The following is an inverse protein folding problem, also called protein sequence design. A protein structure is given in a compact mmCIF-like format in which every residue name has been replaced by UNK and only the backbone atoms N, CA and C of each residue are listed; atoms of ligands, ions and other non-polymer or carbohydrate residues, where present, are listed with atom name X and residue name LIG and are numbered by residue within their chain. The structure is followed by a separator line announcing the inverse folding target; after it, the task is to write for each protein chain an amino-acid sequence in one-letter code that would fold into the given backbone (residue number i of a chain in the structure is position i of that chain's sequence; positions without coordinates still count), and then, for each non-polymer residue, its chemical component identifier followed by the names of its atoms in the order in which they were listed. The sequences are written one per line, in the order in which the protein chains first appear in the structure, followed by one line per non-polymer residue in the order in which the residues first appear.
data_IF_082580385119
#
_entry.id   IF_082580385119
#
_cell.length_a   1.000
_cell.length_b   1.000
_cell.length_c   1.000
_cell.angle_alpha   90.00
_cell.angle_beta   90.00
_cell.angle_gamma   90.00
#
_symmetry.space_group_name_H-M   'P 1'
#
loop_
_entity.id
_entity.type
_entity.pdbx_description
1 polymer ?
#
# COMPACT_ATOMS: atom_id res chain seq x y z
N UNK A 1 -16.87 20.49 -10.43
CA UNK A 1 -16.52 20.30 -9.42
C UNK A 1 -15.14 19.91 -10.07
N UNK A 2 -13.53 20.64 -9.73
CA UNK A 2 -12.00 20.29 -10.48
C UNK A 2 -11.86 18.77 -9.19
N UNK A 3 -11.97 17.40 -9.95
CA UNK A 3 -11.37 16.59 -9.69
C UNK A 3 -9.91 16.39 -8.63
N UNK A 4 -10.64 16.34 -7.30
CA UNK A 4 -9.21 16.54 -6.61
C UNK A 4 -8.33 15.57 -6.50
N UNK A 5 -7.23 15.39 -7.19
CA UNK A 5 -6.11 14.81 -7.10
C UNK A 5 -5.79 14.58 -5.96
N UNK A 6 -6.02 13.46 -5.07
CA UNK A 6 -5.68 13.20 -3.57
C UNK A 6 -3.98 13.31 -3.48
N UNK A 7 -3.21 13.06 -4.57
CA UNK A 7 -1.81 13.08 -4.69
C UNK A 7 -1.43 14.73 -4.84
N UNK A 8 0.13 15.12 -4.63
CA UNK A 8 -0.23 16.41 -4.71
C UNK A 8 1.05 16.52 -5.89
N UNK A 9 1.59 17.15 -6.01
CA UNK A 9 2.34 17.57 -7.52
C UNK A 9 3.69 16.86 -7.40
N UNK A 10 4.06 16.87 -6.41
CA UNK A 10 5.52 16.21 -5.94
C UNK A 10 5.80 14.75 -6.10
N UNK A 11 4.31 14.21 -5.22
CA UNK A 11 3.96 12.87 -5.15
C UNK A 11 3.66 12.26 -6.82
N UNK A 12 3.13 13.22 -7.35
CA UNK A 12 2.79 12.83 -8.68
C UNK A 12 4.33 12.24 -9.39
N UNK A 13 4.91 13.21 -9.41
CA UNK A 13 6.93 13.56 -10.03
C UNK A 13 7.51 12.56 -9.66
N UNK A 14 7.49 12.30 -8.14
CA UNK A 14 8.21 11.45 -7.80
C UNK A 14 7.42 9.70 -8.35
N UNK A 15 6.03 9.78 -8.49
CA UNK A 15 5.75 8.36 -8.91
C UNK A 15 6.13 8.35 -9.94
N UNK A 16 6.64 9.45 -10.93
CA UNK A 16 6.68 9.14 -12.37
C UNK A 16 8.09 8.79 -12.68
N UNK A 17 9.22 9.15 -11.60
CA UNK A 17 10.65 8.96 -11.67
C UNK A 17 10.34 7.31 -10.94
N UNK A 18 10.22 6.83 -10.19
CA UNK A 18 9.35 5.57 -9.79
C UNK A 18 9.22 4.40 -11.06
N UNK A 19 8.34 5.12 -11.66
CA UNK A 19 7.93 4.35 -12.63
C UNK A 19 8.33 3.93 -13.51
N UNK A 20 9.06 4.73 -13.95
CA UNK A 20 10.51 5.02 -15.33
C UNK A 20 11.71 3.67 -14.33
N UNK A 21 12.15 4.60 -13.24
CA UNK A 21 13.65 3.77 -12.86
C UNK A 21 12.98 2.09 -12.58
N UNK A 22 12.08 1.34 -11.92
CA UNK A 22 11.33 0.65 -11.69
C UNK A 22 11.28 -0.66 -12.83
N UNK A 23 10.72 0.10 -14.11
CA UNK A 23 10.51 -0.28 -15.56
C UNK A 23 11.58 -0.51 -16.37
N UNK A 24 12.60 0.26 -16.04
CA UNK A 24 14.02 0.37 -17.06
C UNK A 24 14.74 -0.43 -16.21
N UNK A 25 14.15 -1.20 -14.94
CA UNK A 25 15.07 -2.28 -14.13
C UNK A 25 14.05 -3.96 -14.23
N UNK A 26 13.63 -3.62 -14.99
CA UNK A 26 12.32 -4.93 -15.32
C UNK A 26 11.38 -5.49 -14.51
N UNK A 27 10.63 -4.42 -13.13
CA UNK A 27 9.89 -4.81 -11.99
C UNK A 27 8.87 -4.96 -12.56
N UNK A 28 7.86 -5.65 -11.28
CA UNK A 28 6.68 -5.77 -11.77
C UNK A 28 6.00 -4.38 -11.27
N UNK A 29 5.14 -3.60 -12.19
CA UNK A 29 4.86 -2.26 -12.07
C UNK A 29 3.70 -1.87 -10.97
N UNK A 30 3.27 -3.55 -10.61
CA UNK A 30 2.03 -3.54 -9.26
C UNK A 30 3.00 -2.80 -8.23
N UNK A 31 3.86 -2.92 -7.67
CA UNK A 31 4.71 -2.68 -6.63
C UNK A 31 4.56 -1.12 -6.69
N UNK A 32 4.61 -0.47 -7.61
CA UNK A 32 4.75 1.46 -7.93
C UNK A 32 3.08 1.45 -7.64
N UNK A 33 2.26 1.01 -8.07
CA UNK A 33 0.76 1.34 -8.22
C UNK A 33 0.41 0.77 -6.61
N UNK A 34 1.17 -0.13 -6.17
CA UNK A 34 0.57 -0.57 -4.70
C UNK A 34 1.07 1.17 -3.55
N UNK A 35 2.14 1.14 -3.56
CA UNK A 35 2.97 2.10 -3.32
C UNK A 35 2.26 3.69 -3.33
N UNK A 36 1.52 3.58 -4.73
CA UNK A 36 0.73 5.02 -4.83
C UNK A 36 -0.56 4.74 -4.41
N UNK A 37 -1.18 3.70 -4.22
CA UNK A 37 -2.55 3.78 -3.49
C UNK A 37 -1.97 4.21 -2.14
N UNK A 38 -1.45 3.23 -1.44
CA UNK A 38 -1.24 3.49 -0.02
C UNK A 38 -0.91 5.37 0.26
N UNK A 39 0.27 6.30 -0.60
CA UNK A 39 0.07 7.53 -0.64
C UNK A 39 -0.77 8.43 -0.91
N UNK A 40 -1.99 7.26 -1.43
CA UNK A 40 -3.34 8.47 -2.43
C UNK A 40 -4.04 8.37 -0.97
N UNK A 41 -4.34 7.35 -0.25
CA UNK A 41 -4.91 6.99 1.16
C UNK A 41 -4.81 7.50 2.27
N UNK A 42 -3.49 7.82 2.39
CA UNK A 42 -2.84 8.46 3.30
C UNK A 42 -3.26 10.14 3.18
N UNK A 43 -3.06 10.84 1.76
CA UNK A 43 -3.26 12.04 1.49
C UNK A 43 -5.19 12.47 1.35
N UNK A 44 -6.02 11.04 0.87
CA UNK A 44 -7.43 11.30 1.07
C UNK A 44 -7.55 11.34 2.80
N UNK A 45 -6.90 11.14 3.58
CA UNK A 45 -7.23 10.68 5.05
C UNK A 45 -6.41 11.74 5.99
N UNK A 46 -6.15 13.12 5.35
CA UNK A 46 -5.97 14.62 5.82
C UNK A 46 -4.13 13.84 6.31
N UNK A 47 -3.11 13.89 5.45
CA UNK A 47 -1.89 12.89 6.08
C UNK A 47 -2.20 12.16 6.95
N UNK A 48 -2.83 11.08 7.19
CA UNK A 48 -3.26 9.90 8.11
C UNK A 48 -4.41 10.50 9.12
N UNK A 49 -3.89 11.70 9.41
CA UNK A 49 -4.56 12.53 10.95
C UNK A 49 -6.25 12.15 10.82
N UNK A 50 -7.41 11.69 10.03
CA UNK A 50 -8.36 10.92 10.49
C UNK A 50 -8.69 9.55 10.27
N UNK A 51 -7.09 8.87 10.05
CA UNK A 51 -7.54 7.45 10.00
C UNK A 51 -7.50 7.21 11.44
N UNK A 52 -7.92 6.11 11.89
CA UNK A 52 -8.21 5.23 13.41
C UNK A 52 -7.19 4.51 13.53
N UNK A 53 -6.71 4.75 14.40
CA UNK A 53 -5.27 3.14 15.21
C UNK A 53 -5.92 2.08 14.97
N UNK A 54 -5.18 0.82 14.33
CA UNK A 54 -5.91 -0.31 14.52
C UNK A 54 -6.03 -0.61 16.29
N UNK A 55 -4.81 -0.76 17.12
CA UNK A 55 -4.24 -1.00 18.24
C UNK A 55 -4.46 -0.69 19.28
N UNK A 56 -6.07 0.41 19.32
CA UNK A 56 -6.82 1.29 20.60
C UNK A 56 -6.99 0.60 21.54
N UNK A 57 -7.09 -1.23 21.48
CA UNK A 57 -8.30 -2.12 22.68
C UNK A 57 -9.36 -1.61 22.58
N UNK A 58 -10.02 -1.47 21.58
CA UNK A 58 -11.72 -1.22 20.88
C UNK A 58 -12.05 -2.28 20.24
N UNK A 59 -11.22 -3.45 19.66
CA UNK A 59 -11.63 -3.88 18.29
C UNK A 59 -11.82 -5.35 19.28
N UNK A 60 -13.19 -6.68 19.29
CA UNK A 60 -13.26 -7.59 20.10
C UNK A 60 -13.23 -8.70 19.23
N UNK A 61 -13.35 -9.60 19.36
CA UNK A 61 -13.32 -10.80 18.47
C UNK A 61 -14.64 -11.07 19.18
N UNK A 62 -15.42 -12.52 18.63
CA UNK A 62 -16.71 -12.49 18.60
C UNK A 62 -16.66 -13.17 20.17
N UNK A 63 -16.14 -13.95 20.92
CA UNK A 63 -16.01 -14.13 22.20
C UNK A 63 -15.65 -13.35 23.19
N UNK A 64 -15.46 -11.99 22.80
CA UNK A 64 -14.86 -10.51 23.79
C UNK A 64 -13.50 -10.65 24.06
N UNK A 65 -12.89 -11.11 23.58
CA UNK A 65 -11.05 -11.18 23.71
C UNK A 65 -10.81 -9.51 22.70
N UNK A 66 -9.79 -9.09 23.14
CA UNK A 66 -9.38 -8.02 22.38
C UNK A 66 -8.48 -8.45 21.56
N UNK A 67 -8.39 -7.73 20.18
CA UNK A 67 -7.44 -8.05 19.02
C UNK A 67 -6.67 -6.51 18.67
N UNK A 68 -5.06 -7.31 18.56
CA UNK A 68 -4.82 -6.44 18.29
C UNK A 68 -3.89 -6.95 17.09
N UNK A 69 -3.02 -6.17 15.92
CA UNK A 69 -2.28 -6.56 14.66
C UNK A 69 -1.17 -6.27 14.80
N UNK A 70 -0.05 -7.03 14.28
CA UNK A 70 1.28 -6.48 14.42
C UNK A 70 2.18 -6.75 13.22
N UNK A 71 2.74 -6.13 12.43
CA UNK A 71 3.39 -6.61 11.36
C UNK A 71 3.99 -7.84 11.64
N UNK A 72 4.54 -9.05 10.52
CA UNK A 72 5.44 -10.20 10.57
C UNK A 72 6.58 -9.62 11.16
N UNK A 73 7.54 -10.55 11.77
CA UNK A 73 8.89 -10.38 12.01
C UNK A 73 9.45 -9.44 11.38
N UNK A 74 9.63 -10.28 10.08
CA UNK A 74 10.65 -9.95 8.83
C UNK A 74 9.68 -8.26 8.64
N UNK A 75 8.36 -8.04 8.47
CA UNK A 75 8.01 -6.68 8.10
C UNK A 75 8.55 -5.62 9.20
N UNK A 76 8.70 -5.89 10.29
CA UNK A 76 9.05 -5.38 11.86
C UNK A 76 10.18 -4.63 11.87
N UNK A 77 11.45 -6.16 11.25
CA UNK A 77 12.63 -5.54 10.89
C UNK A 77 12.65 -4.35 9.79
N UNK A 78 12.16 -4.98 8.62
CA UNK A 78 12.37 -4.26 7.30
C UNK A 78 11.85 -2.42 7.59
N UNK A 79 10.49 -2.27 8.62
CA UNK A 79 10.43 -1.19 8.80
C UNK A 79 10.44 -0.05 9.82
N UNK A 80 11.44 -1.04 10.96
CA UNK A 80 12.30 -0.52 11.80
C UNK A 80 13.71 0.23 10.98
N UNK A 81 14.61 -0.66 9.61
CA UNK A 81 15.71 -0.41 9.52
C UNK A 81 14.89 0.76 8.42
N UNK A 82 13.90 1.16 7.81
CA UNK A 82 13.24 1.96 6.95
C UNK A 82 13.52 3.23 8.02
N UNK A 83 12.84 3.73 9.06
CA UNK A 83 12.45 4.41 10.08
C UNK A 83 14.02 5.07 10.71
N UNK A 84 14.84 4.11 10.59
CA UNK A 84 16.24 4.17 11.23
C UNK A 84 17.49 4.93 10.01
N UNK A 85 16.98 3.94 9.56
CA UNK A 85 17.84 5.10 7.83
C UNK A 85 18.00 6.75 7.72
N UNK A 86 19.21 6.95 7.11
CA UNK A 86 19.74 8.13 6.79
C UNK A 86 18.75 8.82 5.65
N UNK A 87 18.72 7.76 4.86
CA UNK A 87 18.12 7.82 3.16
C UNK A 87 16.59 8.85 3.41
N UNK A 88 15.68 8.34 5.13
CA UNK A 88 14.74 8.73 5.09
C UNK A 88 14.71 10.15 5.74
N UNK A 89 15.73 11.06 5.97
CA UNK A 89 15.55 12.67 6.26
C UNK A 89 15.82 12.73 4.51
N UNK A 90 16.25 12.77 3.51
CA UNK A 90 16.41 13.30 2.63
C UNK A 90 15.61 12.50 1.50
N UNK A 91 15.08 11.73 1.84
CA UNK A 91 14.21 11.18 0.51
C UNK A 91 13.14 12.36 -0.43
N UNK A 92 12.67 11.67 -1.16
CA UNK A 92 11.77 12.62 -1.96
C UNK A 92 10.19 12.21 -1.57
N UNK A 93 10.28 11.06 -0.97
CA UNK A 93 9.05 10.31 -0.85
C UNK A 93 8.66 10.66 1.00
N UNK A 94 7.17 11.03 0.87
CA UNK A 94 7.29 12.08 2.37
C UNK A 94 7.50 11.09 3.73
N UNK A 95 7.88 11.82 4.12
CA UNK A 95 8.45 11.37 5.76
C UNK A 95 7.67 11.05 6.48
N UNK A 96 6.68 11.65 6.55
CA UNK A 96 5.26 11.83 7.20
C UNK A 96 4.08 10.22 7.00
N UNK A 97 4.38 10.06 5.78
CA UNK A 97 3.92 8.86 5.02
C UNK A 97 4.60 7.92 5.63
N UNK A 98 5.84 7.48 5.10
CA UNK A 98 6.90 6.34 5.91
C UNK A 98 6.72 6.64 6.94
N UNK A 99 6.52 7.28 8.35
CA UNK A 99 6.35 6.98 9.49
C UNK A 99 4.62 6.54 9.93
N UNK A 100 3.83 6.85 8.94
CA UNK A 100 2.49 6.20 9.09
C UNK A 100 2.39 4.90 8.61
N UNK A 101 2.83 4.67 7.61
CA UNK A 101 2.25 3.66 7.09
C UNK A 101 3.55 2.23 7.61
N UNK A 102 4.54 3.04 7.87
CA UNK A 102 5.74 1.77 9.00
C UNK A 102 5.28 1.29 10.78
N UNK A 103 4.00 2.28 11.14
CA UNK A 103 3.77 2.68 12.14
C UNK A 103 2.36 1.15 12.16
N UNK A 104 2.84 0.13 13.10
CA UNK A 104 1.99 -1.02 13.60
C UNK A 104 0.66 -0.36 13.76
N UNK A 105 0.31 0.57 14.24
CA UNK A 105 -1.32 0.95 14.49
C UNK A 105 -1.62 1.27 13.17
N UNK A 106 -1.28 1.55 12.24
CA UNK A 106 -1.91 2.02 11.08
C UNK A 106 -1.58 1.08 9.85
N UNK A 107 -0.07 0.67 9.58
CA UNK A 107 0.08 -0.45 8.66
C UNK A 107 0.02 -1.44 8.38
N UNK A 108 -0.29 -2.40 9.75
CA UNK A 108 -0.34 -3.63 10.22
C UNK A 108 -1.55 -4.38 9.31
N UNK A 109 -2.79 -3.73 9.14
CA UNK A 109 -3.81 -4.23 8.39
C UNK A 109 -3.44 -4.55 6.70
N UNK A 110 -2.67 -3.29 6.16
CA UNK A 110 -2.85 -3.07 4.71
C UNK A 110 -1.23 -2.42 4.65
N UNK A 111 -0.73 -2.86 3.88
CA UNK A 111 1.29 -1.36 3.60
C UNK A 111 1.24 -2.14 2.25
N UNK A 112 1.90 -1.31 1.58
CA UNK A 112 2.80 -1.57 0.59
C UNK A 112 4.31 -2.67 0.56
N UNK A 113 5.13 -2.64 0.02
CA UNK A 113 5.87 -3.93 0.10
C UNK A 113 7.16 -2.95 0.63
N UNK A 114 7.52 -3.78 2.12
CA UNK A 114 8.76 -2.03 2.53
C UNK A 114 9.92 -2.79 1.77
N UNK A 115 10.34 -3.37 1.82
CA UNK A 115 11.89 -3.93 1.00
C UNK A 115 11.60 -3.22 -0.17
N UNK A 116 10.47 -3.10 -1.26
CA UNK A 116 10.41 -1.96 -2.17
C UNK A 116 10.38 -0.72 -1.85
N UNK A 117 9.88 -0.40 -0.95
CA UNK A 117 9.75 1.08 -0.16
C UNK A 117 11.01 1.73 0.22
N UNK A 118 11.82 0.75 0.67
CA UNK A 118 13.47 1.31 1.31
C UNK A 118 14.05 1.37 0.01
N UNK A 119 13.73 0.21 -1.18
CA UNK A 119 14.60 1.00 -2.48
C UNK A 119 14.26 2.03 -3.05
N UNK A 120 13.00 2.07 -2.77
CA UNK A 120 12.79 3.65 -3.25
C UNK A 120 13.51 4.63 -2.54
N UNK A 121 13.20 4.42 -0.96
CA UNK A 121 13.84 5.61 -0.18
C UNK A 121 14.80 5.90 -0.34
N UNK A 122 15.76 4.83 -0.72
CA UNK A 122 17.56 5.03 -0.85
C UNK A 122 17.96 5.14 -2.80
N UNK A 123 17.25 4.70 -3.28
CA UNK A 123 17.00 5.68 -4.57
C UNK A 123 17.41 7.18 -4.57
N UNK A 124 15.80 7.53 -4.13
CA UNK A 124 15.14 9.18 -4.50
C UNK A 124 15.63 9.61 -2.87
N UNK A 125 17.20 9.24 -2.12
CA UNK A 125 17.21 10.32 -1.23
C UNK A 125 18.87 11.00 -1.64
N UNK A 126 19.37 12.13 -0.83
CA UNK A 126 20.90 12.04 -0.93
C UNK A 126 21.29 11.74 -0.30
N UNK A 127 21.11 11.15 0.79
CA UNK A 127 21.96 10.16 1.55
C UNK A 127 21.68 8.85 1.58
N UNK A 128 21.04 8.08 0.29
CA UNK A 128 21.03 6.73 0.26
C UNK A 128 21.92 5.95 -0.94
N UNK A 129 22.02 5.18 -0.62
CA UNK A 129 22.61 4.30 -2.03
C UNK A 129 21.87 4.26 -3.29
N UNK A 130 21.95 4.84 -3.61
CA UNK A 130 21.19 5.99 -5.25
C UNK A 130 21.83 4.83 -6.14
N UNK A 131 22.77 4.44 -6.28
CA UNK A 131 22.97 3.01 -7.52
C UNK A 131 22.89 1.69 -7.25
N UNK A 132 22.00 1.45 -6.10
CA UNK A 132 21.44 0.12 -6.14
C UNK A 132 20.41 -0.63 -6.70
N UNK A 133 20.78 -1.77 -7.29
CA UNK A 133 19.60 -2.06 -8.32
C UNK A 133 18.35 -2.65 -7.46
N UNK A 134 17.14 -2.84 -8.08
CA UNK A 134 16.12 -2.70 -7.40
C UNK A 134 16.37 -4.29 -7.36
N UNK A 135 16.96 -5.80 -7.67
CA UNK A 135 17.02 -7.08 -7.25
C UNK A 135 15.67 -7.90 -8.87
N UNK A 136 16.04 -9.09 -8.89
CA UNK A 136 15.13 -9.38 -9.82
C UNK A 136 14.12 -10.10 -8.79
N UNK A 137 14.23 -9.98 -7.43
CA UNK A 137 13.25 -10.55 -6.23
C UNK A 137 11.79 -9.71 -6.42
N UNK A 138 11.83 -8.16 -7.63
CA UNK A 138 10.98 -7.66 -8.12
C UNK A 138 10.53 -7.64 -9.62
N UNK A 139 10.67 -8.62 -10.04
CA UNK A 139 10.08 -9.31 -11.25
C UNK A 139 8.38 -9.77 -11.49
N UNK A 140 8.16 -10.17 -10.05
CA UNK A 140 6.75 -10.47 -9.97
C UNK A 140 6.61 -9.98 -8.81
N UNK A 141 4.95 -9.11 -8.58
CA UNK A 141 4.30 -9.14 -7.48
C UNK A 141 3.90 -9.54 -6.62
N UNK A 142 4.22 -9.46 -5.35
CA UNK A 142 4.09 -10.51 -3.88
C UNK A 142 2.89 -9.52 -3.23
N UNK A 143 2.02 -9.44 -2.80
CA UNK A 143 1.06 -8.67 -2.32
C UNK A 143 0.89 -9.39 -1.00
N UNK A 144 0.87 -7.62 0.37
CA UNK A 144 1.21 -8.08 1.30
C UNK A 144 -0.02 -8.16 2.08
N UNK A 145 -1.38 -8.80 1.16
CA UNK A 145 -2.30 -8.44 1.82
C UNK A 145 -2.52 -9.79 2.41
N UNK A 146 -3.38 -9.28 3.99
CA UNK A 146 -3.38 -10.15 4.96
C UNK A 146 -2.04 -10.95 5.92
N UNK A 147 -0.69 -10.23 5.36
CA UNK A 147 0.57 -10.96 5.40
C UNK A 147 0.88 -9.93 7.17
N UNK A 148 -0.21 -10.27 7.98
CA UNK A 148 0.32 -9.99 9.55
C UNK A 148 -0.11 -10.62 11.00
N UNK A 149 0.50 -10.23 12.45
CA UNK A 149 0.08 -11.60 13.00
C UNK A 149 -1.29 -10.94 13.72
N UNK A 150 -1.84 -11.44 13.82
CA UNK A 150 -3.01 -11.20 14.82
C UNK A 150 -2.89 -12.12 16.29
N UNK A 151 -2.97 -11.21 17.64
CA UNK A 151 -3.45 -11.47 18.68
C UNK A 151 -4.01 -11.41 19.37
N UNK A 152 -5.00 -11.91 20.27
CA UNK A 152 -6.10 -11.73 21.24
C UNK A 152 -5.19 -11.70 22.99
N UNK A 153 -6.17 -10.84 23.55
CA UNK A 153 -5.85 -10.62 25.38
C UNK A 153 -6.44 -12.22 25.60
N UNK A 154 -5.90 -11.90 26.61
CA UNK A 154 -6.27 -13.19 27.67
C UNK A 154 -7.46 -13.26 28.17
N UNK A 155 -7.76 -11.74 28.66
CA UNK A 155 -9.12 -11.64 29.43
C UNK A 155 -10.30 -11.24 28.31
N UNK A 156 -11.28 -12.19 28.95
CA UNK A 156 -13.10 -11.25 28.16
C UNK A 156 -13.45 -10.21 28.53
N UNK A 157 -13.99 -9.57 27.76
CA UNK A 157 -14.46 -8.27 28.45
C UNK A 157 -15.90 -8.18 27.52
N UNK A 158 -16.93 -7.21 28.32
CA UNK A 158 -18.04 -7.13 27.01
C UNK A 158 -18.08 -5.75 26.41
N UNK A 159 -18.04 -5.53 24.93
CA UNK A 159 -17.74 -4.20 24.39
C UNK A 159 -18.60 -3.69 24.57
N UNK A 160 -18.19 -1.75 24.90
CA UNK A 160 -19.07 -0.84 25.39
C UNK A 160 -19.46 -0.23 24.33
N UNK A 161 -20.12 1.05 24.52
CA UNK A 161 -20.41 2.02 23.25
C UNK A 161 -19.27 2.05 23.02
N UNK A 162 -19.37 2.36 21.68
CA UNK A 162 -17.83 2.63 20.97
C UNK A 162 -16.80 1.47 20.59
N UNK A 163 -17.15 0.55 20.86
CA UNK A 163 -16.68 -0.45 20.76
C UNK A 163 -17.33 -1.48 19.70
N UNK A 164 -15.71 -2.07 18.39
CA UNK A 164 -16.22 -2.92 17.67
C UNK A 164 -16.14 -4.47 17.36
N UNK A 165 -17.17 -5.13 17.23
CA UNK A 165 -16.88 -6.38 16.87
C UNK A 165 -15.96 -6.99 15.38
N UNK A 166 -15.22 -7.51 15.60
CA UNK A 166 -14.34 -7.85 14.28
C UNK A 166 -15.35 -9.49 13.93
N UNK A 167 -16.15 -9.46 12.91
CA UNK A 167 -16.55 -10.36 12.58
C UNK A 167 -15.62 -11.37 11.46
N UNK A 168 -15.17 -12.14 11.92
CA UNK A 168 -14.04 -12.94 10.74
C UNK A 168 -14.78 -13.21 9.68
N UNK A 169 -14.90 -12.70 8.36
CA UNK A 169 -15.48 -12.77 7.48
C UNK A 169 -14.76 -14.55 7.10
N UNK A 170 -15.21 -15.44 7.75
CA UNK A 170 -15.15 -16.82 7.54
C UNK A 170 -15.07 -16.93 5.63
N UNK A 171 -13.92 -16.69 5.13
CA UNK A 171 -14.09 -16.96 3.49
C UNK A 171 -13.57 -18.40 3.42
N UNK A 172 -14.56 -19.57 3.43
CA UNK A 172 -14.17 -20.12 2.84
C UNK A 172 -13.69 -20.48 1.99
N UNK A 173 -12.34 -21.52 1.73
CA UNK A 173 -11.39 -21.77 0.97
C UNK A 173 -12.44 -22.21 -0.08
N UNK A 174 -13.57 -21.32 -0.97
CA UNK A 174 -13.50 -21.95 -2.28
C UNK A 174 -12.18 -21.72 -3.12
N UNK A 175 -11.91 -22.64 -3.94
CA UNK A 175 -10.49 -21.94 -4.63
C UNK A 175 -11.00 -21.48 -6.02
N UNK A 176 -9.70 -20.07 -5.89
CA UNK A 176 -9.50 -18.60 -6.03
C UNK A 176 -10.51 -18.86 -7.74
N UNK A 177 -11.31 -17.88 -7.39
CA UNK A 177 -12.02 -17.90 -8.68
C UNK A 177 -11.48 -16.98 -9.39
N UNK A 178 -11.01 -17.35 -10.81
CA UNK A 178 -9.90 -16.56 -11.50
C UNK A 178 -10.27 -14.95 -11.69
N UNK A 179 -9.24 -14.02 -11.44
CA UNK A 179 -10.00 -13.17 -11.48
C UNK A 179 -9.64 -12.54 -12.67
N UNK A 180 -10.96 -12.39 -13.29
CA UNK A 180 -10.99 -11.80 -14.86
C UNK A 180 -11.62 -10.69 -14.52
N UNK A 181 -10.72 -9.39 -15.50
CA UNK A 181 -10.93 -7.86 -15.21
C UNK A 181 -12.91 -7.32 -15.54
N UNK A 182 -13.68 -9.05 -15.88
CA UNK A 182 -15.11 -8.71 -15.43
C UNK A 182 -15.98 -8.61 -14.58
N UNK A 183 -14.85 -8.93 -12.81
CA UNK A 183 -15.03 -9.07 -11.92
C UNK A 183 -14.87 -7.63 -11.35
N UNK A 184 -14.47 -6.38 -11.56
CA UNK A 184 -14.23 -5.03 -11.48
C UNK A 184 -15.73 -4.69 -11.79
N UNK A 185 -16.34 -3.75 -10.84
CA UNK A 185 -17.85 -3.15 -11.25
C UNK A 185 -17.51 -1.93 -12.17
N UNK A 186 -18.21 -1.95 -12.81
CA UNK A 186 -18.52 -1.04 -13.94
C UNK A 186 -17.98 0.27 -13.98
N UNK A 187 -18.41 0.75 -12.80
CA UNK A 187 -18.32 2.43 -12.57
C UNK A 187 -16.70 2.52 -12.29
N UNK A 188 -15.79 1.50 -11.45
CA UNK A 188 -14.86 1.65 -11.10
C UNK A 188 -13.58 1.38 -12.90
N UNK A 189 -14.26 0.39 -13.99
CA UNK A 189 -13.69 0.34 -14.77
C UNK A 189 -13.46 1.64 -15.47
N UNK A 190 -14.84 2.47 -15.59
CA UNK A 190 -15.39 3.69 -16.80
C UNK A 190 -14.40 4.68 -15.61
N UNK A 191 -14.35 4.68 -14.22
CA UNK A 191 -13.30 5.72 -13.72
C UNK A 191 -12.07 5.84 -14.16
N UNK A 192 -11.34 4.52 -14.24
CA UNK A 192 -10.23 4.37 -14.24
C UNK A 192 -9.68 4.69 -15.97
N UNK A 193 -10.58 4.66 -16.81
CA UNK A 193 -10.12 4.17 -17.79
C UNK A 193 -10.12 5.89 -18.86
N UNK A 194 -11.45 6.73 -17.45
CA UNK A 194 -11.73 8.27 -17.68
C UNK A 194 -10.17 8.54 -17.42
N UNK A 195 -9.86 8.58 -15.84
CA UNK A 195 -8.94 9.09 -15.65
C UNK A 195 -7.62 8.89 -16.65
N UNK A 196 -7.37 7.71 -17.07
CA UNK A 196 -6.13 7.89 -18.25
C UNK A 196 -6.72 8.14 -19.53
N UNK A 197 -7.44 8.68 -19.51
CA UNK A 197 -7.91 9.54 -20.77
C UNK A 197 -8.44 8.64 -22.13
N UNK A 198 -8.78 7.41 -22.05
CA UNK A 198 -9.08 6.33 -22.95
C UNK A 198 -10.70 5.98 -22.54
N UNK A 199 -11.26 5.98 -23.74
CA UNK A 199 -12.53 5.82 -24.24
C UNK A 199 -12.72 4.08 -23.98
N UNK A 200 -11.79 3.48 -24.43
CA UNK A 200 -12.38 1.83 -24.40
C UNK A 200 -10.97 1.40 -24.16
N UNK A 201 -11.02 0.23 -23.16
CA UNK A 201 -9.45 -0.78 -23.04
C UNK A 201 -8.64 -1.06 -24.36
N UNK A 202 -9.87 -0.92 -25.82
CA UNK A 202 -9.08 -0.77 -27.02
C UNK A 202 -7.74 0.08 -27.18
N UNK A 203 -8.77 1.14 -27.09
CA UNK A 203 -7.77 2.61 -27.56
C UNK A 203 -6.44 2.53 -26.37
N UNK A 204 -5.94 1.70 -24.93
CA UNK A 204 -5.35 2.09 -23.97
C UNK A 204 -4.05 0.70 -24.50
N UNK A 205 -4.69 -0.43 -25.03
CA UNK A 205 -3.79 -1.46 -25.52
C UNK A 205 -3.63 -1.19 -26.90
N UNK A 206 -4.25 -0.25 -27.60
CA UNK A 206 -3.31 -0.24 -29.22
C UNK A 206 -2.32 1.46 -28.87
N UNK A 207 -2.56 2.00 -27.54
CA UNK A 207 -1.67 3.27 -26.99
C UNK A 207 -0.49 2.04 -26.56
N UNK A 208 -0.65 1.01 -25.62
CA UNK A 208 0.70 0.54 -24.91
C UNK A 208 1.57 -0.52 -25.49
N UNK A 209 0.59 -0.60 -26.90
CA UNK A 209 1.61 -1.98 -27.99
C UNK A 209 1.58 -0.90 -29.41
N UNK A 210 1.52 0.12 -29.69
CA UNK A 210 2.16 1.02 -31.01
C UNK A 210 3.02 1.02 -30.47
N UNK A 211 3.35 1.64 -29.56
CA UNK A 211 5.25 1.76 -28.89
C UNK A 211 6.19 0.92 -29.57
N UNK A 212 6.03 -0.16 -29.50
CA UNK A 212 6.75 -1.13 -30.65
C UNK A 212 6.42 -1.70 -31.83
N UNK A 213 7.13 -0.78 -32.67
CA UNK A 213 7.32 -1.14 -33.99
C UNK A 213 8.50 -0.08 -34.61
#
# INVERSE_FOLDING_TARGET
MPEASFLTRDDRRLLCDIYEWAGAQGADLDYVDDLAFELASYRESDNGRIMARHNQGNVYDMEGHKVFYSFTDQHAVTARRIVEDEGLKTTRLDQGFIRFITDKDYGSLGHNNFEFMEKVINRFSTAGERDQPLGADFATYKSQKNDYIRTLSKEKYTPGEGDTRETLSAKKTSKPKELTLESLRSDMRETFLKAMGFKSFSSLFDRLLKGKR
#
